data_IF_128372296347
#
_entry.id   IF_128372296347
#
_cell.length_a   1.000
_cell.length_b   1.000
_cell.length_c   1.000
_cell.angle_alpha   90.00
_cell.angle_beta   90.00
_cell.angle_gamma   90.00
#
_symmetry.space_group_name_H-M   'P 1'
#
loop_
_entity.id
_entity.type
_entity.pdbx_description
1 polymer ?
#
# COMPACT_ATOMS: atom_id res chain seq x y z
N UNK A 1 52.57 2.50 -23.47
CA UNK A 1 52.95 2.27 -21.90
C UNK A 1 51.39 3.04 -21.15
N UNK A 2 50.65 2.42 -20.76
CA UNK A 2 49.71 2.82 -20.07
C UNK A 2 48.89 2.01 -19.84
N UNK A 3 49.42 1.52 -18.03
CA UNK A 3 48.89 0.70 -16.76
C UNK A 3 47.22 1.00 -16.57
N UNK A 4 46.49 0.53 -16.62
CA UNK A 4 45.13 0.90 -16.65
C UNK A 4 44.99 0.21 -14.51
N UNK A 5 44.61 1.11 -14.50
CA UNK A 5 44.10 1.64 -12.80
C UNK A 5 42.30 0.86 -12.57
N UNK A 6 42.63 -0.32 -12.05
CA UNK A 6 40.84 -1.21 -11.83
C UNK A 6 40.69 -0.83 -10.25
N UNK A 7 39.51 -0.40 -10.54
CA UNK A 7 38.91 0.10 -9.19
C UNK A 7 37.70 -0.70 -8.86
N UNK A 8 38.40 -1.21 -7.34
CA UNK A 8 37.02 -2.18 -6.98
C UNK A 8 35.93 -1.60 -5.94
N UNK A 9 34.35 -1.97 -6.68
CA UNK A 9 33.56 -1.61 -5.54
C UNK A 9 33.46 -2.29 -5.08
N UNK A 10 32.92 -2.36 -3.79
CA UNK A 10 32.51 -3.09 -2.03
C UNK A 10 30.91 -3.15 -2.31
N UNK A 11 30.22 -4.34 -2.84
CA UNK A 11 28.65 -4.27 -2.67
C UNK A 11 28.56 -5.21 -3.46
N UNK A 12 28.41 -6.83 -2.92
CA UNK A 12 27.91 -8.01 -3.36
C UNK A 12 28.15 -9.18 -3.19
N UNK A 13 27.84 -9.13 -1.82
CA UNK A 13 26.88 -10.74 -1.26
C UNK A 13 25.85 -10.92 -1.87
N UNK A 14 26.11 -11.88 -2.75
CA UNK A 14 25.37 -12.70 -3.20
C UNK A 14 25.83 -13.77 -2.68
N UNK A 15 24.58 -14.83 -2.22
CA UNK A 15 24.61 -15.61 -0.76
C UNK A 15 24.66 -17.23 -2.03
N UNK A 16 25.64 -17.90 -2.67
CA UNK A 16 25.24 -18.71 -3.51
C UNK A 16 24.34 -19.94 -2.72
N UNK A 17 23.74 -20.16 -3.60
CA UNK A 17 23.02 -21.24 -3.04
C UNK A 17 23.71 -22.66 -3.33
N UNK A 18 24.39 -22.62 -4.26
CA UNK A 18 25.19 -24.12 -4.25
C UNK A 18 25.93 -24.38 -2.97
N UNK A 19 26.40 -23.35 -2.08
CA UNK A 19 27.51 -23.50 -1.14
C UNK A 19 26.74 -24.40 0.00
N UNK A 20 25.38 -24.14 -0.02
CA UNK A 20 24.50 -24.82 1.29
C UNK A 20 24.47 -25.82 0.48
N UNK A 21 24.25 -26.48 -0.56
CA UNK A 21 24.20 -27.63 -1.12
C UNK A 21 25.16 -28.65 -0.68
N UNK A 22 26.30 -28.25 -1.09
CA UNK A 22 27.49 -29.07 -1.09
C UNK A 22 27.66 -29.45 0.07
N UNK A 23 27.73 -28.87 1.65
CA UNK A 23 27.90 -29.10 2.43
C UNK A 23 27.18 -30.04 3.59
N UNK A 24 25.65 -30.33 2.62
CA UNK A 24 24.67 -31.12 3.11
C UNK A 24 24.87 -33.01 2.46
N UNK A 25 25.90 -33.05 1.86
CA UNK A 25 25.72 -34.32 0.72
C UNK A 25 27.32 -35.08 0.81
N UNK A 26 28.83 -34.15 1.24
CA UNK A 26 29.58 -34.33 1.60
C UNK A 26 30.32 -35.12 2.76
N UNK A 27 30.08 -36.47 3.29
CA UNK A 27 30.29 -37.42 4.07
C UNK A 27 30.79 -38.66 3.90
N UNK A 28 31.64 -39.20 2.80
CA UNK A 28 31.82 -40.69 2.48
C UNK A 28 32.98 -40.68 3.08
N UNK A 29 33.08 -41.78 3.89
CA UNK A 29 34.09 -42.37 4.71
C UNK A 29 33.75 -43.90 5.29
N UNK A 30 34.87 -44.54 4.84
CA UNK A 30 34.45 -46.12 5.14
C UNK A 30 34.52 -46.66 6.59
N UNK A 31 33.76 -47.79 6.56
CA UNK A 31 34.46 -48.96 6.88
C UNK A 31 33.20 -50.12 8.20
N UNK A 32 33.05 -51.30 7.77
CA UNK A 32 32.23 -51.91 8.55
C UNK A 32 32.92 -52.66 9.39
N UNK A 33 32.93 -52.95 11.07
CA UNK A 33 31.83 -54.25 10.42
C UNK A 33 30.42 -54.49 11.86
N UNK A 34 29.98 -55.20 11.31
CA UNK A 34 28.89 -56.45 11.88
C UNK A 34 28.34 -56.17 13.45
N UNK A 35 27.81 -55.57 13.91
CA UNK A 35 26.82 -56.58 14.77
C UNK A 35 25.23 -56.27 15.07
N UNK A 36 24.61 -57.12 15.16
CA UNK A 36 22.94 -56.86 14.97
C UNK A 36 22.40 -56.39 15.64
N UNK A 37 21.76 -55.37 15.65
CA UNK A 37 20.90 -54.99 16.63
C UNK A 37 19.18 -54.78 15.58
N UNK A 38 18.42 -55.74 16.67
CA UNK A 38 17.07 -55.60 16.32
C UNK A 38 16.57 -54.18 16.56
N UNK A 39 16.30 -53.16 16.07
CA UNK A 39 15.43 -51.91 15.96
C UNK A 39 13.97 -52.42 16.20
N UNK A 40 13.88 -52.36 17.21
CA UNK A 40 12.59 -52.06 17.46
C UNK A 40 11.53 -50.93 17.07
N UNK A 41 10.64 -51.01 16.17
CA UNK A 41 10.46 -50.16 15.43
C UNK A 41 8.63 -49.56 15.45
N UNK A 42 9.19 -49.03 17.32
CA UNK A 42 8.02 -48.52 18.37
C UNK A 42 7.96 -46.84 18.76
N UNK A 43 8.99 -46.40 18.27
CA UNK A 43 9.26 -44.78 18.60
C UNK A 43 8.33 -43.86 17.48
N UNK A 44 7.51 -44.20 17.32
CA UNK A 44 6.27 -43.12 16.82
C UNK A 44 6.53 -41.74 17.40
N UNK A 45 7.33 -40.95 16.90
CA UNK A 45 7.36 -39.65 18.13
C UNK A 45 6.48 -38.71 18.10
N UNK A 46 5.97 -37.80 18.80
CA UNK A 46 5.08 -37.29 18.10
C UNK A 46 5.14 -36.57 16.89
N UNK A 47 3.81 -37.08 16.12
CA UNK A 47 3.79 -36.22 14.41
C UNK A 47 3.88 -34.91 14.65
N UNK A 48 4.65 -33.87 14.49
CA UNK A 48 4.43 -32.49 14.13
C UNK A 48 3.05 -32.23 13.23
N UNK A 49 2.18 -31.77 13.75
CA UNK A 49 1.43 -31.48 13.04
C UNK A 49 1.60 -30.76 11.78
N UNK A 50 1.40 -31.19 10.94
CA UNK A 50 1.33 -30.64 8.95
C UNK A 50 1.17 -29.57 9.30
N UNK A 51 1.60 -28.46 9.01
CA UNK A 51 1.41 -27.20 8.18
C UNK A 51 0.25 -27.46 7.09
N UNK A 52 -0.77 -26.83 7.98
CA UNK A 52 -1.74 -27.16 6.72
C UNK A 52 -1.34 -25.93 5.69
N UNK A 53 -0.93 -26.20 4.30
CA UNK A 53 -1.02 -25.47 3.36
C UNK A 53 -1.84 -24.26 3.07
N UNK A 54 -1.32 -23.53 3.20
CA UNK A 54 -2.30 -22.04 2.92
C UNK A 54 -2.12 -21.00 1.64
N UNK A 55 -3.74 -21.29 1.09
CA UNK A 55 -3.33 -20.55 -0.24
C UNK A 55 -2.49 -18.99 -0.01
N UNK A 56 -1.92 -18.05 -1.07
CA UNK A 56 -1.76 -16.97 -0.63
C UNK A 56 -3.01 -15.76 -0.72
N UNK A 57 -2.63 -14.94 0.40
CA UNK A 57 -3.06 -13.45 0.57
C UNK A 57 -3.44 -13.17 -0.84
N UNK A 58 -4.43 -12.02 -0.94
CA UNK A 58 -4.78 -10.95 -2.29
C UNK A 58 -4.37 -9.66 -0.68
N UNK A 59 -4.09 -8.78 -1.73
CA UNK A 59 -4.11 -7.24 -1.37
C UNK A 59 -4.64 -6.26 -2.49
N UNK A 60 -5.64 -5.80 -2.08
CA UNK A 60 -6.31 -4.58 -2.86
C UNK A 60 -6.43 -3.21 -2.21
N UNK A 61 -6.67 -2.41 -3.35
CA UNK A 61 -7.14 -1.03 -3.28
C UNK A 61 -8.33 -0.84 -2.98
N UNK A 62 -9.52 0.00 -1.93
CA UNK A 62 -10.87 0.45 -2.45
C UNK A 62 -10.84 1.67 -2.43
N UNK A 63 -11.26 2.59 -3.12
CA UNK A 63 -11.24 3.98 -3.39
C UNK A 63 -12.59 4.54 -2.90
N UNK A 64 -12.76 5.20 -1.60
CA UNK A 64 -13.88 5.49 -1.54
C UNK A 64 -13.96 7.68 -1.53
N UNK A 65 -14.83 8.34 -1.47
CA UNK A 65 -14.70 9.65 -0.65
C UNK A 65 -15.03 10.02 0.41
N UNK A 66 -14.83 11.01 0.80
CA UNK A 66 -14.15 11.44 2.50
C UNK A 66 -15.90 11.34 2.99
N UNK A 67 -16.79 11.80 2.33
CA UNK A 67 -18.00 11.99 2.79
C UNK A 67 -18.54 10.38 2.76
N UNK A 68 -18.05 9.37 2.42
CA UNK A 68 -18.50 7.41 2.58
C UNK A 68 -17.88 7.07 3.46
N UNK A 69 -16.39 7.80 3.91
CA UNK A 69 -15.82 7.21 5.00
C UNK A 69 -16.65 8.06 6.22
N UNK A 70 -16.79 9.13 6.42
CA UNK A 70 -17.66 9.98 7.51
C UNK A 70 -18.88 9.09 7.70
N UNK A 71 -19.68 8.66 7.04
CA UNK A 71 -20.81 7.81 7.40
C UNK A 71 -20.80 6.65 6.99
N UNK A 72 -19.77 6.10 6.68
CA UNK A 72 -19.91 4.55 6.34
C UNK A 72 -20.61 4.23 5.58
N UNK A 73 -19.98 2.70 4.78
CA UNK A 73 -20.45 2.60 3.43
C UNK A 73 -20.62 1.25 2.99
N UNK A 74 -21.38 0.72 2.40
CA UNK A 74 -21.02 -0.85 1.99
C UNK A 74 -20.64 -0.59 0.33
N UNK A 75 -19.77 -1.30 -0.13
CA UNK A 75 -19.36 -1.23 -1.45
C UNK A 75 -19.35 -2.31 -2.04
N UNK A 76 -19.84 -2.66 -3.24
CA UNK A 76 -19.51 -3.90 -3.99
C UNK A 76 -18.07 -4.26 -4.38
N UNK A 77 -17.53 -5.00 -4.09
CA UNK A 77 -16.10 -4.90 -4.26
C UNK A 77 -15.63 -6.46 -5.51
N UNK A 78 -15.03 -6.45 -6.64
CA UNK A 78 -14.87 -7.63 -7.52
C UNK A 78 -13.60 -7.84 -7.49
N UNK A 79 -12.98 -8.91 -7.35
CA UNK A 79 -11.92 -9.92 -7.63
C UNK A 79 -11.45 -11.03 -8.06
N UNK A 80 -10.50 -10.99 -8.33
CA UNK A 80 -9.79 -12.40 -9.35
C UNK A 80 -9.62 -13.17 -8.27
N UNK A 81 -9.99 -14.45 -7.83
CA UNK A 81 -9.01 -14.83 -7.06
C UNK A 81 -9.08 -17.09 -7.68
N UNK A 82 -7.91 -17.22 -7.40
CA UNK A 82 -7.74 -19.17 -7.60
C UNK A 82 -8.66 -19.75 -6.31
N UNK A 83 -9.89 -20.72 -7.01
CA UNK A 83 -10.44 -21.19 -6.84
C UNK A 83 -10.02 -22.91 -6.84
N UNK A 84 -10.79 -23.66 -5.93
CA UNK A 84 -10.62 -24.95 -5.95
C UNK A 84 -11.67 -25.52 -7.71
N UNK A 85 -10.80 -26.26 -8.55
CA UNK A 85 -11.81 -26.59 -9.65
C UNK A 85 -12.55 -27.34 -9.45
N UNK A 86 -14.06 -26.77 -9.73
CA UNK A 86 -15.39 -27.33 -9.53
C UNK A 86 -15.51 -28.62 -9.92
N UNK A 87 -14.79 -29.53 -10.87
CA UNK A 87 -14.50 -30.88 -11.59
C UNK A 87 -14.30 -31.28 -10.45
N UNK A 88 -12.70 -31.32 -10.39
CA UNK A 88 -11.61 -32.18 -9.38
C UNK A 88 -11.61 -32.13 -8.16
N UNK A 89 -12.14 -30.94 -7.74
CA UNK A 89 -12.36 -30.27 -5.71
C UNK A 89 -10.90 -30.39 -6.08
N UNK A 90 -9.94 -29.83 -6.54
CA UNK A 90 -8.51 -30.53 -6.00
C UNK A 90 -7.77 -31.25 -6.35
N UNK A 91 -8.77 -32.51 -6.29
CA UNK A 91 -7.86 -34.14 -6.53
C UNK A 91 -6.92 -33.82 -7.54
N UNK A 92 -7.04 -33.37 -8.19
CA UNK A 92 -5.69 -33.24 -9.61
C UNK A 92 -4.32 -33.32 -9.39
N UNK A 93 -4.40 -32.13 -8.27
CA UNK A 93 -3.23 -31.64 -7.76
C UNK A 93 -1.93 -32.39 -7.49
N UNK A 94 -0.78 -32.65 -8.14
CA UNK A 94 0.30 -33.61 -7.30
C UNK A 94 -0.13 -34.87 -7.98
N UNK A 95 -0.96 -35.25 -8.63
CA UNK A 95 -1.19 -36.67 -8.74
C UNK A 95 -1.73 -36.64 -10.67
N UNK A 96 -0.81 -37.76 -11.18
CA UNK A 96 -1.35 -38.24 -12.66
C UNK A 96 -2.32 -38.10 -12.90
N UNK A 97 -3.37 -37.56 -12.46
CA UNK A 97 -4.94 -37.60 -13.15
C UNK A 97 -4.94 -36.30 -13.63
N UNK A 98 -5.67 -36.50 -14.96
CA UNK A 98 -5.32 -34.62 -15.57
C UNK A 98 -6.68 -34.40 -15.39
N UNK A 99 -7.20 -33.40 -15.17
CA UNK A 99 -8.78 -32.80 -14.88
C UNK A 99 -8.41 -31.64 -16.41
N UNK A 100 -9.32 -32.04 -17.11
CA UNK A 100 -9.66 -31.42 -18.51
C UNK A 100 -9.76 -30.01 -18.06
N UNK A 101 -10.34 -29.28 -16.96
CA UNK A 101 -11.25 -28.38 -16.60
C UNK A 101 -9.71 -27.80 -16.30
N UNK A 102 -8.96 -27.66 -15.28
CA UNK A 102 -7.77 -27.52 -14.84
C UNK A 102 -6.49 -27.34 -14.97
N UNK A 103 -6.59 -28.60 -16.03
CA UNK A 103 -4.87 -29.37 -16.52
C UNK A 103 -4.61 -29.52 -15.59
N UNK A 104 -4.69 -30.33 -14.28
CA UNK A 104 -4.34 -31.07 -13.35
C UNK A 104 -3.50 -29.77 -11.75
N UNK A 105 -4.10 -29.03 -12.36
CA UNK A 105 -3.52 -27.52 -11.25
C UNK A 105 -4.41 -27.53 -10.01
N UNK A 106 -5.81 -28.34 -9.98
CA UNK A 106 -6.65 -28.29 -9.01
C UNK A 106 -6.92 -27.07 -8.53
N UNK A 107 -6.71 -26.37 -9.17
CA UNK A 107 -7.52 -24.70 -9.01
C UNK A 107 -7.44 -23.88 -10.39
N UNK A 108 -8.66 -23.19 -10.21
CA UNK A 108 -8.93 -22.33 -11.43
C UNK A 108 -9.35 -20.27 -11.21
N UNK A 109 -8.89 -20.14 -11.83
CA UNK A 109 -8.97 -18.37 -11.76
C UNK A 109 -10.57 -17.76 -12.00
N UNK A 110 -11.31 -17.28 -10.93
CA UNK A 110 -12.65 -17.12 -11.24
C UNK A 110 -12.83 -15.79 -10.50
N UNK A 111 -13.67 -14.91 -10.78
CA UNK A 111 -14.09 -13.88 -10.50
C UNK A 111 -14.86 -14.05 -8.88
N UNK A 112 -15.07 -13.55 -8.17
CA UNK A 112 -15.81 -13.21 -6.74
C UNK A 112 -16.10 -11.41 -6.87
N UNK A 113 -16.96 -11.23 -6.50
CA UNK A 113 -17.73 -10.02 -5.98
C UNK A 113 -18.24 -10.00 -4.68
N UNK A 114 -17.96 -9.30 -3.59
CA UNK A 114 -18.22 -9.42 -2.24
C UNK A 114 -18.57 -8.26 -2.01
N UNK A 115 -19.66 -7.78 -0.79
CA UNK A 115 -19.70 -6.19 -0.11
C UNK A 115 -19.40 -6.30 0.88
N UNK A 116 -18.21 -5.27 0.67
CA UNK A 116 -17.20 -4.82 1.70
C UNK A 116 -17.98 -3.83 2.17
N UNK A 117 -17.70 -3.75 3.94
CA UNK A 117 -18.39 -3.32 5.08
C UNK A 117 -17.37 -2.13 5.39
N UNK A 118 -17.61 -0.96 4.75
CA UNK A 118 -16.09 -0.11 5.61
C UNK A 118 -16.98 0.64 6.52
N UNK A 119 -16.42 1.15 8.01
CA UNK A 119 -17.28 1.16 8.91
C UNK A 119 -17.57 2.54 8.77
N UNK A 120 -17.60 3.72 9.77
CA UNK A 120 -17.57 4.98 10.39
C UNK A 120 -16.44 5.51 10.48
N UNK A 121 -16.32 6.93 9.98
CA UNK A 121 -14.39 7.24 10.25
C UNK A 121 -13.73 6.35 10.04
N UNK A 122 -13.36 5.55 8.78
CA UNK A 122 -12.83 5.30 8.51
C UNK A 122 -11.09 6.16 7.73
N UNK A 123 -10.27 6.02 8.35
CA UNK A 123 -8.71 6.30 7.75
C UNK A 123 -8.55 6.25 6.44
N UNK A 124 -7.99 6.92 5.92
CA UNK A 124 -6.76 6.67 5.12
C UNK A 124 -5.90 5.86 5.13
N UNK A 125 -5.67 4.76 4.52
CA UNK A 125 -5.17 3.47 4.93
C UNK A 125 -5.50 2.50 5.80
N UNK A 126 -6.72 2.38 6.29
CA UNK A 126 -7.32 1.39 6.90
C UNK A 126 -7.33 0.59 6.76
N UNK A 127 -6.29 -0.93 7.13
CA UNK A 127 -6.97 -2.26 5.92
C UNK A 127 -7.77 -2.57 6.82
N UNK A 128 -8.69 -3.61 6.01
CA UNK A 128 -9.99 -4.49 6.17
C UNK A 128 -9.47 -5.58 6.05
N UNK A 129 -9.37 -7.13 6.67
CA UNK A 129 -9.17 -7.82 6.52
C UNK A 129 -10.29 -8.98 6.54
N UNK A 130 -10.39 -9.66 5.27
CA UNK A 130 -11.83 -10.53 5.03
C UNK A 130 -11.21 -12.04 4.61
N UNK A 131 -11.33 -12.83 5.71
CA UNK A 131 -11.04 -14.66 6.24
C UNK A 131 -11.15 -15.27 5.34
N UNK A 132 -10.53 -16.14 4.53
CA UNK A 132 -10.63 -16.83 3.41
C UNK A 132 -11.48 -16.09 2.34
N UNK A 133 -11.42 -15.01 1.72
CA UNK A 133 -11.67 -14.19 1.01
C UNK A 133 -10.55 -14.14 -0.07
N UNK A 134 -8.37 -14.78 0.32
CA UNK A 134 -7.98 -14.36 -0.57
C UNK A 134 -7.54 -15.66 -1.61
N UNK A 135 -6.62 -16.52 -2.28
CA UNK A 135 -6.26 -17.64 -3.00
C UNK A 135 -6.87 -18.66 -2.63
N UNK A 136 -7.34 -20.13 -3.19
CA UNK A 136 -7.68 -21.00 -2.30
C UNK A 136 -6.78 -21.89 -2.70
N UNK A 137 -5.71 -23.09 -1.75
CA UNK A 137 -4.71 -24.16 -1.89
C UNK A 137 -5.62 -24.84 -2.38
N UNK A 138 -5.36 -25.46 -3.66
CA UNK A 138 -5.87 -27.06 -4.14
C UNK A 138 -6.23 -28.20 -2.64
N UNK A 139 -5.40 -28.28 -1.74
CA UNK A 139 -5.31 -29.31 -0.62
C UNK A 139 -5.35 -28.74 0.44
N UNK A 140 -5.55 -27.35 1.13
CA UNK A 140 -4.92 -26.60 2.21
C UNK A 140 -5.97 -25.68 2.48
N UNK A 141 -6.41 -24.47 3.25
CA UNK A 141 -6.92 -23.70 3.57
C UNK A 141 -7.01 -22.44 2.20
N UNK A 142 -7.97 -21.48 2.59
CA UNK A 142 -7.60 -20.42 2.13
C UNK A 142 -7.14 -19.29 2.11
N UNK A 143 -6.23 -18.36 1.53
CA UNK A 143 -5.69 -17.31 2.45
C UNK A 143 -6.82 -15.94 2.41
N UNK A 144 -6.01 -14.79 3.32
CA UNK A 144 -7.33 -13.69 3.24
C UNK A 144 -7.51 -12.87 2.21
N UNK A 145 -8.33 -12.03 2.09
CA UNK A 145 -7.99 -10.52 1.52
C UNK A 145 -7.75 -9.60 2.24
N UNK A 146 -7.34 -8.95 1.97
CA UNK A 146 -6.39 -7.83 2.76
C UNK A 146 -6.85 -6.17 2.05
N UNK A 147 -7.70 -5.72 2.21
CA UNK A 147 -8.20 -4.48 1.53
C UNK A 147 -7.95 -2.60 2.37
N UNK A 148 -7.13 -2.14 1.51
CA UNK A 148 -6.41 -0.75 2.14
C UNK A 148 -7.52 0.13 1.51
N UNK A 149 -8.14 0.87 2.63
CA UNK A 149 -9.25 2.10 2.11
C UNK A 149 -8.36 3.06 1.94
N UNK A 150 -8.35 3.40 0.38
CA UNK A 150 -7.91 4.62 -0.01
C UNK A 150 -9.32 5.81 0.18
N UNK A 151 -8.85 7.33 0.84
CA UNK A 151 -9.65 8.17 1.00
C UNK A 151 -9.50 9.30 -0.41
N UNK A 152 -10.23 9.33 -1.15
CA UNK A 152 -9.99 10.49 -2.28
C UNK A 152 -10.37 11.88 -1.24
N UNK A 153 -9.11 12.39 -1.87
CA UNK A 153 -8.91 13.81 -1.01
C UNK A 153 -9.40 14.50 -1.98
N UNK A 154 -10.50 14.85 -2.97
CA UNK A 154 -11.40 15.58 -3.62
C UNK A 154 -9.83 17.00 -4.14
N UNK A 155 -10.58 17.78 -5.19
CA UNK A 155 -9.65 18.53 -5.70
C UNK A 155 -9.19 19.51 -4.56
N UNK A 156 -8.20 20.43 -5.21
CA UNK A 156 -7.50 20.87 -4.29
C UNK A 156 -6.53 20.27 -2.92
N UNK A 157 -7.19 18.72 -2.83
CA UNK A 157 -6.18 18.43 -2.02
C UNK A 157 -5.72 17.11 -1.93
N UNK A 158 -4.80 16.40 -1.45
CA UNK A 158 -4.11 15.55 -1.28
C UNK A 158 -3.57 14.36 -0.34
N UNK A 159 -3.26 12.60 -0.28
CA UNK A 159 -3.08 12.80 0.84
C UNK A 159 -1.12 12.48 1.27
N UNK A 160 -0.29 12.73 1.87
CA UNK A 160 0.73 12.52 1.98
C UNK A 160 1.07 12.29 3.52
N UNK A 161 1.93 11.24 3.29
CA UNK A 161 2.03 10.03 5.14
C UNK A 161 0.77 10.30 5.65
N UNK A 162 -0.20 9.93 5.17
CA UNK A 162 -1.43 9.89 6.04
C UNK A 162 -1.86 10.73 6.57
N UNK A 163 -1.12 11.95 6.12
CA UNK A 163 -2.17 13.93 6.30
C UNK A 163 -2.81 13.91 5.20
N UNK A 164 -3.84 14.80 5.49
CA UNK A 164 -4.68 15.55 4.49
C UNK A 164 -4.40 16.82 4.20
N UNK A 165 -3.59 17.01 2.99
CA UNK A 165 -3.43 18.08 2.96
C UNK A 165 -4.17 19.13 2.03
N UNK A 166 -4.47 20.41 2.13
CA UNK A 166 -5.36 20.96 1.44
C UNK A 166 -4.26 22.63 0.94
N UNK A 167 -4.27 22.51 -0.59
CA UNK A 167 -3.37 23.94 -0.88
C UNK A 167 -4.52 24.94 -0.99
N UNK A 168 -3.89 25.92 -0.89
CA UNK A 168 -4.76 27.33 -0.69
C UNK A 168 -3.96 28.22 -1.60
N UNK A 169 -4.57 28.47 -2.59
CA UNK A 169 -3.60 29.72 -3.55
C UNK A 169 -3.71 31.07 -2.97
N UNK A 170 -2.85 31.57 -2.52
CA UNK A 170 -3.08 33.31 -2.06
C UNK A 170 -2.06 33.77 -2.75
N UNK A 171 -2.25 35.65 -3.05
CA UNK A 171 -1.61 36.20 -3.80
C UNK A 171 -0.23 36.39 -3.31
N UNK A 172 0.82 36.95 -3.86
CA UNK A 172 2.28 37.18 -3.47
C UNK A 172 2.13 38.26 -2.54
N UNK A 173 1.28 39.60 -3.24
CA UNK A 173 1.15 40.22 -1.65
C UNK A 173 0.39 40.32 -0.05
N UNK A 174 -0.43 39.29 -0.20
CA UNK A 174 -0.79 38.39 1.03
C UNK A 174 0.62 37.41 1.46
N UNK A 175 1.15 36.78 0.58
CA UNK A 175 2.41 36.13 0.88
C UNK A 175 3.16 36.84 1.76
N UNK A 176 3.64 38.43 1.48
CA UNK A 176 4.64 39.54 1.85
C UNK A 176 3.52 40.02 2.98
N UNK A 177 2.87 40.67 3.31
CA UNK A 177 2.36 41.53 4.01
C UNK A 177 1.50 40.82 4.65
N UNK A 178 1.48 39.54 4.95
CA UNK A 178 0.61 38.45 5.51
C UNK A 178 -1.28 39.14 5.22
N UNK A 179 -2.44 38.51 5.75
CA UNK A 179 -3.67 38.58 5.17
C UNK A 179 -4.54 37.55 6.22
N UNK A 180 -5.39 37.35 5.95
CA UNK A 180 -6.86 36.37 6.10
C UNK A 180 -7.21 35.89 5.03
N UNK A 181 -7.26 34.28 5.00
CA UNK A 181 -7.89 33.75 4.00
C UNK A 181 -8.80 32.92 4.45
N UNK A 182 -9.54 32.69 3.98
CA UNK A 182 -10.98 31.86 3.99
C UNK A 182 -11.10 30.26 3.71
N UNK A 183 -11.49 29.05 3.85
CA UNK A 183 -10.70 27.83 3.31
C UNK A 183 -11.87 27.14 3.50
N UNK A 184 -13.13 26.00 2.79
CA UNK A 184 -13.54 25.14 3.29
C UNK A 184 -12.94 23.83 3.69
N UNK A 185 -13.52 23.40 4.99
CA UNK A 185 -12.60 21.84 5.28
C UNK A 185 -13.05 20.82 4.92
N UNK A 186 -12.71 19.46 4.97
CA UNK A 186 -13.16 18.31 4.49
C UNK A 186 -14.76 17.99 5.16
N UNK A 187 -14.78 18.54 6.15
CA UNK A 187 -16.73 18.86 6.97
C UNK A 187 -17.77 19.85 6.40
N UNK A 188 -17.31 20.49 5.25
CA UNK A 188 -17.49 21.81 4.84
C UNK A 188 -17.79 23.14 5.60
N UNK A 189 -17.03 23.10 6.62
CA UNK A 189 -17.08 24.30 7.55
C UNK A 189 -16.15 25.16 7.08
N UNK A 190 -16.27 26.62 7.28
CA UNK A 190 -15.70 27.47 6.77
C UNK A 190 -14.94 28.60 7.48
N UNK A 191 -13.65 28.29 7.55
CA UNK A 191 -12.85 28.46 8.23
C UNK A 191 -11.75 29.75 8.21
N UNK A 192 -11.73 30.67 8.75
CA UNK A 192 -11.08 31.85 8.50
C UNK A 192 -9.13 31.76 9.63
N UNK A 193 -8.29 31.90 7.87
CA UNK A 193 -6.38 31.42 8.77
C UNK A 193 -6.28 32.80 8.79
N UNK A 194 -5.31 33.04 9.23
CA UNK A 194 -4.32 34.12 9.60
C UNK A 194 -3.57 34.03 8.97
N UNK A 195 -2.73 34.54 7.88
CA UNK A 195 -1.31 34.60 6.79
C UNK A 195 -0.23 35.04 7.99
N UNK A 196 0.73 34.68 8.31
CA UNK A 196 2.29 35.55 8.60
C UNK A 196 2.53 36.13 7.38
N UNK A 197 3.27 37.76 7.93
CA UNK A 197 4.06 38.48 7.34
C UNK A 197 5.23 37.63 7.32
N UNK A 198 5.48 37.30 5.43
CA UNK A 198 6.60 36.98 5.12
C UNK A 198 6.44 35.24 4.78
N UNK A 199 5.19 34.87 5.10
CA UNK A 199 5.13 33.53 4.57
C UNK A 199 5.77 32.80 3.32
N UNK A 200 6.03 31.75 3.01
CA UNK A 200 6.76 31.54 1.84
C UNK A 200 5.30 30.18 0.93
N UNK A 201 5.96 30.62 -0.02
CA UNK A 201 5.34 29.38 -0.59
C UNK A 201 5.83 27.63 -0.55
N UNK A 202 5.01 27.14 -0.07
CA UNK A 202 5.13 25.69 0.29
C UNK A 202 5.20 25.73 1.93
N UNK A 203 5.05 26.80 2.58
CA UNK A 203 4.61 26.83 4.01
C UNK A 203 3.24 26.05 4.30
N UNK A 204 3.58 25.35 5.56
CA UNK A 204 2.51 24.49 5.92
C UNK A 204 2.03 24.77 7.73
N UNK A 205 0.42 25.25 7.74
CA UNK A 205 -0.18 25.17 8.79
C UNK A 205 -1.10 24.35 9.25
N UNK A 206 -0.75 23.55 10.59
CA UNK A 206 -1.57 22.91 10.55
C UNK A 206 -2.89 23.05 11.44
N UNK A 207 -4.42 22.49 10.92
CA UNK A 207 -5.53 22.61 11.52
C UNK A 207 -5.87 21.78 12.58
N UNK A 208 -5.63 21.39 13.86
CA UNK A 208 -6.13 20.40 14.47
C UNK A 208 -7.30 20.16 14.48
N UNK A 209 -8.29 19.20 14.62
CA UNK A 209 -9.82 18.93 14.81
C UNK A 209 -10.45 19.31 13.24
N UNK A 210 -9.84 19.75 12.36
CA UNK A 210 -10.59 20.22 10.74
C UNK A 210 -10.12 19.29 9.58
N UNK A 211 -9.42 17.99 9.62
CA UNK A 211 -9.09 17.33 9.08
C UNK A 211 -10.19 16.29 9.10
N UNK A 212 -10.04 15.29 8.09
CA UNK A 212 -11.31 13.98 7.75
C UNK A 212 -11.01 13.24 9.38
N UNK A 213 -12.28 12.81 10.13
CA UNK A 213 -12.35 12.60 11.16
C UNK A 213 -11.96 12.48 12.30
N UNK A 214 -12.11 14.23 12.12
CA UNK A 214 -11.52 14.92 13.53
C UNK A 214 -10.01 14.94 13.62
N UNK A 215 -9.35 14.40 12.55
CA UNK A 215 -8.21 14.64 13.11
C UNK A 215 -7.58 15.81 12.69
N UNK A 216 -6.34 16.03 12.00
CA UNK A 216 -5.47 17.37 11.47
C UNK A 216 -5.42 17.48 10.17
N UNK A 217 -5.75 18.77 9.70
CA UNK A 217 -5.87 19.29 8.38
C UNK A 217 -4.54 20.17 8.20
N UNK A 218 -3.67 20.04 7.81
CA UNK A 218 -2.54 20.71 6.88
C UNK A 218 -2.55 21.36 5.63
N UNK A 219 -2.90 22.67 6.28
CA UNK A 219 -3.31 23.34 5.24
C UNK A 219 -1.39 24.30 4.22
N UNK A 220 -1.24 23.86 3.09
CA UNK A 220 -0.02 24.33 2.00
C UNK A 220 -0.26 25.70 1.21
N UNK A 221 0.40 27.06 1.66
CA UNK A 221 0.06 27.80 1.05
C UNK A 221 0.72 28.25 -0.63
N UNK A 222 0.23 28.08 -1.95
CA UNK A 222 0.65 28.61 -2.87
C UNK A 222 0.48 29.37 -3.69
N UNK A 223 1.63 29.91 -4.62
CA UNK A 223 0.92 31.20 -5.43
C UNK A 223 -0.34 30.97 -6.45
N UNK A 224 -1.11 32.18 -5.54
CA UNK A 224 -2.19 32.39 -6.94
C UNK A 224 -2.02 32.85 -8.16
N UNK A 225 -1.94 32.32 -9.53
CA UNK A 225 -1.48 33.08 -10.84
C UNK A 225 -2.68 33.32 -11.71
N UNK A 226 -2.87 34.73 -11.78
CA UNK A 226 -4.04 34.99 -12.29
C UNK A 226 -3.75 34.93 -13.98
N UNK A 227 -5.00 34.42 -14.47
CA UNK A 227 -4.45 34.13 -16.24
C UNK A 227 -5.01 35.24 -16.84
N UNK A 228 -5.10 36.81 -16.19
CA UNK A 228 -5.06 38.23 -16.97
C UNK A 228 -4.61 39.03 -16.12
N UNK A 229 -3.56 39.85 -16.19
CA UNK A 229 -3.54 41.28 -15.35
C UNK A 229 -4.26 42.25 -15.40
N UNK A 230 -4.34 42.99 -14.95
CA UNK A 230 -5.39 44.14 -15.19
C UNK A 230 -4.18 45.51 -14.96
N UNK A 231 -4.67 46.12 -15.58
CA UNK A 231 -3.72 47.54 -16.02
C UNK A 231 -3.34 48.12 -14.47
N UNK A 232 -4.20 48.41 -13.59
CA UNK A 232 -3.89 48.74 -12.52
C UNK A 232 -2.78 47.64 -11.67
N UNK A 233 -2.95 46.09 -11.87
CA UNK A 233 -1.92 44.86 -11.05
C UNK A 233 -0.84 45.33 -12.32
N UNK A 234 -0.73 45.48 -13.56
CA UNK A 234 0.86 45.92 -14.34
C UNK A 234 1.26 46.77 -13.78
N UNK A 235 0.75 47.87 -13.42
CA UNK A 235 1.44 49.07 -12.70
C UNK A 235 2.21 48.77 -12.02
N UNK A 236 0.93 47.95 -10.63
CA UNK A 236 1.94 48.03 -9.35
C UNK A 236 3.01 47.05 -9.01
N UNK A 237 3.10 45.86 -10.33
CA UNK A 237 4.00 45.19 -10.52
C UNK A 237 5.15 45.74 -11.14
N UNK A 238 5.02 46.32 -12.07
CA UNK A 238 6.40 47.88 -12.09
C UNK A 238 6.70 47.82 -11.11
N UNK A 239 6.05 48.97 -10.47
CA UNK A 239 6.60 49.77 -9.22
C UNK A 239 7.31 48.48 -8.22
N UNK A 240 7.26 47.48 -8.07
CA UNK A 240 7.58 46.71 -7.45
C UNK A 240 8.71 45.82 -8.16
N UNK A 241 8.74 45.90 -9.03
CA UNK A 241 10.10 45.31 -10.10
C UNK A 241 11.10 46.31 -9.77
N UNK A 242 10.46 47.95 -9.73
CA UNK A 242 11.35 48.97 -9.99
C UNK A 242 12.43 49.29 -8.40
N UNK A 243 11.31 49.15 -7.42
CA UNK A 243 11.47 48.89 -6.03
C UNK A 243 12.63 47.69 -5.66
N UNK A 244 12.89 46.49 -6.52
CA UNK A 244 13.74 45.75 -6.36
C UNK A 244 13.62 44.50 -5.81
N UNK A 245 12.04 44.27 -5.77
CA UNK A 245 11.44 43.04 -5.19
C UNK A 245 10.83 42.46 -6.23
#
# INVERSE_FOLDING_TARGET
MFQGGRSRSPFGGGVDIGDIFSQFMGGRGAQQPSSGFRFDSSNRGPREPKKTAKGADIEAGLDITLEQALTGTEVKFSHRRMRRCSDCDGSSFGTSRRCSSCGGTGIQTKGSTITVKVPKDAEHGHQLRLKGMGHEHPEGESGDLLITVRLDAEEGRRWEDGRLIQEVRIPYSMLSLGGKVRITTPSGKRLQIEIPKGTRIGDRRRLQGHGHAGGALDVEFTLSEPEELSESQVEALNSLRDAGL
#
